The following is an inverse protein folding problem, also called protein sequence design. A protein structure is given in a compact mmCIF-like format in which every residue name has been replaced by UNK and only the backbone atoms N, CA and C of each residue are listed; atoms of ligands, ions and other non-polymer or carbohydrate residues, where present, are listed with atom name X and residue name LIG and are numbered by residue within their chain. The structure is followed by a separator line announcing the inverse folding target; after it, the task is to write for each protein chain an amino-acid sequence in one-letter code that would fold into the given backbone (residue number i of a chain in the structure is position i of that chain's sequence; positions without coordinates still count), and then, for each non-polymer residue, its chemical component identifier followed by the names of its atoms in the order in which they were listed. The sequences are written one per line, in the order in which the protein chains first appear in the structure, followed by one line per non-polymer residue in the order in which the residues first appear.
data_IF_134690992817
#
_entry.id   IF_134690992817
#
_cell.length_a   1.000
_cell.length_b   1.000
_cell.length_c   1.000
_cell.angle_alpha   90.00
_cell.angle_beta   90.00
_cell.angle_gamma   90.00
#
_symmetry.space_group_name_H-M   'P 1'
#
loop_
_entity.id
_entity.type
_entity.pdbx_description
1 polymer ?
#
# COMPACT_ATOMS: atom_id res chain seq x y z
N UNK A 1 -4.25 -1.09 27.48
CA UNK A 1 -5.53 -0.92 26.05
C UNK A 1 -4.86 0.73 25.61
N UNK A 2 -4.66 1.26 25.07
CA UNK A 2 -4.33 2.48 24.48
C UNK A 2 -5.33 2.99 23.57
N UNK A 3 -5.91 4.44 24.35
CA UNK A 3 -7.02 4.75 23.70
C UNK A 3 -6.89 6.56 23.03
N UNK A 4 -5.61 6.83 23.34
CA UNK A 4 -5.20 8.03 22.20
C UNK A 4 -5.93 8.02 20.65
N UNK A 5 -5.19 7.01 19.76
CA UNK A 5 -5.11 7.11 18.38
C UNK A 5 -5.51 5.52 18.07
N UNK A 6 -5.78 5.70 16.83
CA UNK A 6 -5.28 3.90 16.31
C UNK A 6 -4.01 4.01 15.52
N UNK A 7 -3.59 5.03 15.08
CA UNK A 7 -2.10 4.91 15.09
C UNK A 7 -0.71 5.10 15.93
N UNK A 8 -1.45 4.68 16.86
CA UNK A 8 -0.31 4.62 17.99
C UNK A 8 0.06 2.66 17.76
N UNK A 9 -0.69 2.16 17.58
CA UNK A 9 -0.56 1.00 17.27
C UNK A 9 0.70 0.71 16.32
N UNK A 10 1.32 -0.47 16.49
CA UNK A 10 2.69 -0.79 15.66
C UNK A 10 1.83 -1.92 14.15
N UNK A 11 2.98 -2.11 13.51
CA UNK A 11 2.22 -3.58 12.52
C UNK A 11 1.78 -4.28 12.92
N UNK A 12 1.04 -5.24 12.37
CA UNK A 12 0.39 -6.34 12.99
C UNK A 12 1.15 -7.73 12.00
N UNK A 13 1.45 -8.62 12.94
CA UNK A 13 2.30 -9.66 12.72
C UNK A 13 2.35 -10.51 11.35
N UNK A 14 1.11 -10.20 11.08
CA UNK A 14 0.83 -11.02 10.04
C UNK A 14 1.63 -9.68 8.24
N UNK A 15 1.40 -8.85 8.84
CA UNK A 15 1.92 -7.83 7.61
C UNK A 15 3.79 -7.99 7.94
N UNK A 16 4.27 -8.15 9.29
CA UNK A 16 5.73 -7.63 9.59
C UNK A 16 6.14 -9.10 8.85
N UNK A 17 5.59 -10.92 8.84
CA UNK A 17 5.91 -11.86 8.26
C UNK A 17 6.06 -11.72 6.45
N UNK A 18 4.99 -11.18 6.58
CA UNK A 18 4.77 -10.49 4.51
C UNK A 18 5.89 -10.00 4.16
N UNK A 19 6.44 -8.81 4.77
CA UNK A 19 7.53 -8.38 4.51
C UNK A 19 8.78 -8.81 4.47
N UNK A 20 8.75 -9.39 5.98
CA UNK A 20 10.23 -10.83 5.93
C UNK A 20 10.21 -11.61 5.05
N UNK A 21 9.04 -12.54 4.81
CA UNK A 21 8.72 -13.47 2.94
C UNK A 21 9.36 -12.47 1.86
N UNK A 22 9.51 -11.52 1.39
CA UNK A 22 9.83 -10.29 0.99
C UNK A 22 11.28 -9.69 0.79
N UNK A 23 12.01 -9.48 1.85
CA UNK A 23 13.24 -9.23 2.10
C UNK A 23 14.36 -9.74 1.53
N UNK A 24 14.32 -10.37 0.84
CA UNK A 24 15.57 -11.21 -0.31
C UNK A 24 15.66 -11.18 -2.04
N UNK A 25 16.26 -11.19 -2.51
CA UNK A 25 16.38 -10.98 -3.96
C UNK A 25 16.27 -9.43 -4.67
N UNK A 26 16.03 -9.68 -5.76
CA UNK A 26 16.24 -8.10 -6.19
C UNK A 26 14.50 -8.11 -7.35
N UNK A 27 13.86 -6.35 -6.98
CA UNK A 27 12.73 -6.81 -7.59
C UNK A 27 12.91 -5.11 -8.12
N UNK A 28 12.06 -4.95 -9.67
CA UNK A 28 12.03 -3.09 -10.20
C UNK A 28 11.64 -2.46 -9.28
N UNK A 29 12.63 -1.24 -9.32
CA UNK A 29 12.15 0.32 -8.30
C UNK A 29 10.86 0.67 -8.85
N UNK A 30 10.65 1.74 -8.08
CA UNK A 30 9.27 2.49 -8.15
C UNK A 30 8.13 1.95 -8.97
N UNK A 31 7.62 0.91 -8.07
CA UNK A 31 6.06 0.11 -8.20
C UNK A 31 6.04 -0.76 -9.44
N UNK A 32 7.17 -0.98 -10.29
CA UNK A 32 7.29 -1.69 -11.87
C UNK A 32 7.90 -3.05 -11.57
N UNK A 33 7.62 -3.97 -10.17
CA UNK A 33 7.69 -4.63 -9.25
C UNK A 33 6.06 -5.96 -9.52
N UNK A 34 6.48 -7.23 -9.23
CA UNK A 34 5.33 -7.95 -9.45
C UNK A 34 4.45 -8.19 -8.17
N UNK A 35 4.90 -7.68 -7.12
CA UNK A 35 4.17 -7.48 -6.03
C UNK A 35 3.02 -6.15 -6.45
N UNK A 36 3.92 -4.65 -6.68
CA UNK A 36 3.27 -3.95 -6.67
C UNK A 36 2.17 -4.31 -7.97
N UNK A 37 2.13 -5.30 -8.88
CA UNK A 37 1.22 -5.35 -9.79
C UNK A 37 0.24 -6.69 -9.27
N UNK A 38 0.13 -7.15 -8.68
CA UNK A 38 -0.50 -8.08 -8.15
C UNK A 38 -1.57 -7.13 -6.96
N UNK A 39 -1.42 -6.50 -6.28
CA UNK A 39 -1.57 -5.09 -5.59
C UNK A 39 -3.12 -4.33 -6.79
N UNK A 40 -2.73 -3.97 -7.54
CA UNK A 40 -3.29 -3.40 -8.57
C UNK A 40 -4.42 -4.26 -8.86
N UNK A 41 -3.90 -5.81 -9.80
CA UNK A 41 -5.05 -6.60 -9.97
C UNK A 41 -6.25 -6.83 -9.16
N UNK A 42 -5.86 -7.17 -7.29
CA UNK A 42 -6.30 -7.33 -6.22
C UNK A 42 -7.58 -6.06 -6.54
N UNK A 43 -7.09 -4.58 -6.54
CA UNK A 43 -7.97 -3.75 -6.54
C UNK A 43 -9.14 -3.69 -7.58
N UNK A 44 -9.10 -3.80 -8.33
CA UNK A 44 -9.61 -3.96 -9.81
C UNK A 44 -10.63 -5.57 -8.80
N UNK A 45 -10.39 -6.36 -8.46
CA UNK A 45 -10.95 -7.10 -8.03
C UNK A 45 -12.26 -6.48 -7.20
N UNK A 46 -11.49 -6.07 -6.50
CA UNK A 46 -12.59 -5.40 -5.19
C UNK A 46 -13.19 -4.52 -5.51
N UNK A 47 -13.23 -3.83 -6.70
CA UNK A 47 -13.87 -2.48 -6.70
C UNK A 47 -14.64 -2.26 -8.14
N UNK A 48 -14.38 -3.80 -8.29
CA UNK A 48 -15.21 -4.06 -9.68
C UNK A 48 -15.54 -3.30 -11.28
N UNK A 49 -13.80 -2.50 -11.47
CA UNK A 49 -13.36 -1.96 -12.48
C UNK A 49 -11.84 -1.86 -12.62
N UNK A 50 -11.86 -1.29 -13.96
CA UNK A 50 -10.51 -0.96 -14.23
C UNK A 50 -10.35 0.35 -13.73
N UNK A 51 -9.28 0.33 -12.97
CA UNK A 51 -8.61 1.39 -12.12
C UNK A 51 -7.31 1.16 -12.04
N UNK A 52 -6.18 2.33 -11.81
CA UNK A 52 -5.09 2.61 -11.32
C UNK A 52 -4.98 2.43 -9.98
N UNK A 53 -3.39 2.21 -9.61
CA UNK A 53 -2.95 2.23 -8.04
C UNK A 53 -2.01 2.85 -7.85
N UNK A 54 -1.67 3.88 -6.67
CA UNK A 54 -0.66 4.67 -6.75
C UNK A 54 -0.40 4.61 -5.05
N UNK A 55 0.65 3.72 -4.75
CA UNK A 55 1.22 3.22 -3.10
C UNK A 55 2.06 4.98 -3.09
N UNK A 56 1.60 5.40 -1.67
CA UNK A 56 2.12 6.47 -1.38
C UNK A 56 2.26 6.19 0.48
N UNK A 57 3.15 7.10 0.69
CA UNK A 57 3.11 7.21 2.26
C UNK A 57 2.36 7.26 3.69
N UNK A 58 1.71 8.29 3.04
CA UNK A 58 0.49 8.84 3.90
C UNK A 58 -0.85 8.99 3.93
N UNK A 59 -1.97 9.04 4.43
CA UNK A 59 -3.32 9.63 3.72
C UNK A 59 -3.14 11.37 3.48
N UNK A 60 -2.37 12.12 3.97
CA UNK A 60 -2.08 13.59 3.80
C UNK A 60 -1.68 13.48 2.08
N UNK A 61 -0.14 12.61 1.86
CA UNK A 61 0.22 13.10 1.25
C UNK A 61 -0.68 12.16 -0.33
N UNK A 62 -1.76 11.39 0.11
CA UNK A 62 -3.03 11.24 -1.03
C UNK A 62 -3.86 12.00 -1.35
N UNK A 63 -4.15 12.51 0.09
CA UNK A 63 -5.26 13.48 -0.24
C UNK A 63 -4.44 14.49 -1.04
N UNK A 64 -3.52 15.45 -0.51
CA UNK A 64 -2.69 16.92 -1.61
C UNK A 64 -2.95 16.09 -3.00
N UNK A 65 -2.13 14.72 -3.38
CA UNK A 65 -1.83 14.54 -4.91
C UNK A 65 -3.32 14.81 -5.21
N UNK A 66 -4.41 13.79 -5.19
CA UNK A 66 -5.42 13.71 -5.69
C UNK A 66 -5.89 15.03 -6.02
N UNK A 67 -6.52 16.27 -4.85
CA UNK A 67 -6.78 17.68 -4.93
C UNK A 67 -5.81 18.08 -5.79
N UNK A 68 -4.89 17.90 -6.36
CA UNK A 68 -4.13 18.73 -7.04
C UNK A 68 -3.91 18.46 -8.41
N UNK A 69 -4.16 17.29 -8.93
CA UNK A 69 -4.56 16.58 -10.26
C UNK A 69 -5.71 16.94 -10.81
N UNK A 70 -6.42 17.66 -10.39
CA UNK A 70 -8.06 17.85 -10.65
C UNK A 70 -7.92 19.53 -11.12
#
# INVERSE_FOLDING_TARGET
MNFLSDNVHGLDGAILKAMAGQASGTASSYGEDELTGKVEARFRDIFECDLRVFAVTTGTAANALSLSLY
#
